data_IF_408458482337
#
_entry.id   IF_408458482337
#
_cell.length_a   1.000
_cell.length_b   1.000
_cell.length_c   1.000
_cell.angle_alpha   90.00
_cell.angle_beta   90.00
_cell.angle_gamma   90.00
#
_symmetry.space_group_name_H-M   'P 1'
#
loop_
_entity.id
_entity.type
_entity.pdbx_description
1 polymer ?
#
# COMPACT_ATOMS: atom_id res chain seq x y z
N UNK A 1 -11.58 4.78 24.58
CA UNK A 1 -13.58 4.20 24.33
C UNK A 1 -13.69 2.82 24.77
N UNK A 2 -15.32 2.42 24.96
CA UNK A 2 -15.79 0.76 25.05
C UNK A 2 -15.58 0.28 23.61
N UNK A 3 -15.76 1.01 22.54
CA UNK A 3 -15.28 0.54 20.76
C UNK A 3 -13.66 -0.01 21.01
N UNK A 4 -12.52 1.12 21.69
CA UNK A 4 -11.58 0.52 21.38
C UNK A 4 -11.21 -0.24 21.93
N UNK A 5 -11.94 -0.83 22.81
CA UNK A 5 -11.35 -2.22 23.62
C UNK A 5 -11.83 -3.40 23.12
N UNK A 6 -13.01 -3.20 22.13
CA UNK A 6 -13.60 -4.30 21.03
C UNK A 6 -12.55 -4.11 20.50
N UNK A 7 -11.76 -3.22 19.73
CA UNK A 7 -10.97 -3.49 18.72
C UNK A 7 -9.59 -3.76 19.19
N UNK A 8 -9.06 -3.75 19.94
CA UNK A 8 -7.95 -4.34 20.96
C UNK A 8 -7.93 -6.16 21.03
N UNK A 9 -9.28 -6.23 21.73
CA UNK A 9 -9.28 -7.55 21.70
C UNK A 9 -9.62 -8.38 20.71
N UNK A 10 -10.45 -7.94 19.52
CA UNK A 10 -10.15 -8.51 18.54
C UNK A 10 -9.29 -8.76 17.71
N UNK A 11 -8.17 -7.57 17.08
CA UNK A 11 -7.36 -7.65 16.19
C UNK A 11 -5.81 -7.94 17.01
N UNK A 12 -5.64 -7.76 17.86
CA UNK A 12 -4.55 -8.32 18.98
C UNK A 12 -4.65 -9.97 19.52
N UNK A 13 -5.93 -10.70 19.15
CA UNK A 13 -6.04 -11.74 18.85
C UNK A 13 -5.56 -13.01 18.61
N UNK A 14 -4.55 -14.03 19.24
CA UNK A 14 -3.60 -14.82 18.74
C UNK A 14 -4.16 -15.62 17.34
N UNK A 15 -5.47 -15.50 16.84
CA UNK A 15 -5.90 -15.60 15.68
C UNK A 15 -7.18 -15.00 16.12
N UNK A 16 -6.71 -13.92 14.48
CA UNK A 16 -8.07 -12.88 14.78
C UNK A 16 -9.01 -13.64 13.65
N UNK A 17 -10.01 -13.72 14.18
CA UNK A 17 -11.39 -13.77 13.27
C UNK A 17 -12.18 -12.92 12.70
N UNK A 18 -11.98 -12.64 11.31
CA UNK A 18 -12.77 -12.07 9.89
C UNK A 18 -13.64 -12.04 10.45
N UNK A 19 -14.53 -13.40 10.68
CA UNK A 19 -16.19 -13.14 10.97
C UNK A 19 -16.63 -11.91 11.83
N UNK A 20 -15.76 -11.85 12.96
CA UNK A 20 -16.15 -11.24 13.84
C UNK A 20 -15.12 -9.57 13.66
N UNK A 21 -14.61 -8.92 12.65
CA UNK A 21 -13.77 -8.25 12.54
C UNK A 21 -14.59 -7.26 11.72
N UNK A 22 -15.31 -8.26 10.82
CA UNK A 22 -15.93 -7.16 9.66
C UNK A 22 -17.45 -6.51 10.03
N UNK A 23 -18.07 -7.17 11.27
CA UNK A 23 -19.50 -5.89 11.52
C UNK A 23 -19.06 -5.12 12.23
N UNK A 24 -17.63 -5.54 13.26
CA UNK A 24 -17.04 -4.84 13.94
C UNK A 24 -16.62 -3.53 13.01
N UNK A 25 -15.78 -3.61 11.97
CA UNK A 25 -15.27 -2.80 11.13
C UNK A 25 -16.57 -1.64 10.43
N UNK A 26 -17.28 -2.20 10.38
CA UNK A 26 -18.66 -1.85 9.15
C UNK A 26 -19.26 -0.54 9.55
N UNK A 27 -19.52 0.01 10.46
CA UNK A 27 -19.72 1.06 11.13
C UNK A 27 -18.17 2.43 11.66
N UNK A 28 -17.20 2.00 10.98
CA UNK A 28 -15.94 2.81 10.69
C UNK A 28 -14.92 2.26 11.78
N UNK A 29 -14.06 2.70 11.69
CA UNK A 29 -12.73 1.90 12.07
C UNK A 29 -11.93 2.91 13.29
N UNK A 30 -11.40 2.99 14.39
CA UNK A 30 -10.89 4.02 15.16
C UNK A 30 -9.41 4.07 14.35
N UNK A 31 -8.85 5.73 14.43
CA UNK A 31 -7.63 5.86 13.68
C UNK A 31 -6.63 4.67 14.45
N UNK A 32 -6.15 4.86 15.17
CA UNK A 32 -4.96 4.21 16.12
C UNK A 32 -5.65 2.31 15.97
N UNK A 33 -5.96 1.45 14.92
CA UNK A 33 -6.52 0.05 14.62
C UNK A 33 -6.47 0.50 12.82
N UNK A 34 -6.85 1.58 12.41
CA UNK A 34 -7.41 1.16 10.97
C UNK A 34 -5.93 0.61 10.09
N UNK A 35 -4.97 0.96 10.30
CA UNK A 35 -3.81 -0.19 9.92
C UNK A 35 -3.43 -1.38 9.99
N UNK A 36 -3.66 -1.61 11.14
CA UNK A 36 -4.10 -3.42 11.25
C UNK A 36 -4.98 -3.81 10.98
N UNK A 37 -6.26 -3.43 11.09
CA UNK A 37 -7.46 -3.50 10.52
C UNK A 37 -7.55 -3.90 9.39
N UNK A 38 -6.98 -2.85 8.40
CA UNK A 38 -6.82 -2.78 6.96
C UNK A 38 -5.96 -4.00 6.18
N UNK A 39 -4.93 -4.26 6.93
CA UNK A 39 -3.76 -5.35 6.75
C UNK A 39 -4.30 -6.09 6.89
N UNK A 40 -5.47 -7.01 7.80
CA UNK A 40 -6.25 -7.82 7.84
C UNK A 40 -7.43 -8.31 6.80
N UNK A 41 -7.94 -6.86 6.92
CA UNK A 41 -8.92 -7.00 5.73
C UNK A 41 -8.86 -7.70 4.49
N UNK A 42 -8.04 -6.49 3.91
CA UNK A 42 -7.01 -7.17 3.16
C UNK A 42 -6.47 -8.21 2.70
N UNK A 43 -6.11 -8.91 3.88
CA UNK A 43 -5.06 -10.49 3.56
C UNK A 43 -4.06 -10.08 3.36
N UNK A 44 -3.20 -8.91 3.71
CA UNK A 44 -1.90 -8.30 3.70
C UNK A 44 -1.55 -9.44 4.65
N UNK A 45 -1.79 -9.12 5.73
CA UNK A 45 -0.95 -9.83 6.84
C UNK A 45 -2.41 -10.67 7.22
N UNK A 46 -1.74 -12.28 7.55
CA UNK A 46 -2.43 -13.39 8.28
C UNK A 46 -2.98 -13.00 9.18
N UNK A 47 -4.26 -13.93 9.67
CA UNK A 47 -5.36 -13.49 11.15
C UNK A 47 -4.08 -14.06 12.25
N UNK A 48 -3.12 -15.09 12.21
CA UNK A 48 -2.66 -15.87 12.99
C UNK A 48 -1.46 -14.63 13.03
N UNK A 49 -1.28 -14.05 14.54
CA UNK A 49 -0.22 -13.36 14.84
C UNK A 49 0.96 -13.40 15.04
N UNK A 50 1.19 -15.07 14.96
CA UNK A 50 2.89 -15.87 14.81
C UNK A 50 3.39 -15.94 13.71
N UNK A 51 2.86 -15.90 13.13
CA UNK A 51 2.99 -15.51 11.14
C UNK A 51 3.16 -14.25 10.55
N UNK A 52 2.79 -13.34 11.65
CA UNK A 52 2.51 -11.99 10.50
C UNK A 52 4.03 -11.59 10.36
N UNK A 53 4.69 -11.43 11.55
CA UNK A 53 6.59 -11.15 11.50
C UNK A 53 7.03 -11.78 9.98
N UNK A 54 6.90 -12.88 10.32
CA UNK A 54 8.08 -13.47 8.78
C UNK A 54 6.71 -13.63 7.45
N UNK A 55 5.79 -13.13 7.45
CA UNK A 55 4.76 -12.97 5.94
C UNK A 55 5.56 -11.86 5.66
N UNK A 56 5.64 -10.55 6.46
CA UNK A 56 5.65 -8.83 6.38
C UNK A 56 7.38 -8.74 6.15
N UNK A 57 8.19 -9.63 6.37
CA UNK A 57 9.81 -9.87 6.10
C UNK A 57 9.59 -9.95 4.14
N UNK A 58 9.14 -11.39 4.63
CA UNK A 58 9.36 -11.95 3.30
C UNK A 58 8.89 -10.65 2.40
N UNK A 59 7.55 -10.20 2.50
CA UNK A 59 6.55 -9.40 1.63
C UNK A 59 7.26 -8.03 0.98
N UNK A 60 8.30 -7.98 2.38
CA UNK A 60 8.75 -6.02 2.51
C UNK A 60 10.45 -6.86 1.57
N UNK A 61 11.11 -7.54 1.44
CA UNK A 61 12.22 -8.34 0.43
C UNK A 61 11.58 -8.64 -0.92
N UNK A 62 10.41 -8.75 -0.92
CA UNK A 62 9.73 -9.54 -2.68
C UNK A 62 9.92 -7.84 -3.13
N UNK A 63 9.08 -6.86 -2.61
CA UNK A 63 9.02 -5.66 -3.05
C UNK A 63 10.14 -4.91 -2.87
N UNK A 64 11.25 -4.80 -2.29
CA UNK A 64 12.80 -4.69 -2.52
C UNK A 64 13.56 -4.88 -3.56
N UNK A 65 13.44 -6.04 -3.96
CA UNK A 65 13.65 -7.18 -4.74
C UNK A 65 12.89 -6.24 -6.31
N UNK A 66 11.70 -6.40 -6.13
CA UNK A 66 11.32 -5.81 -7.56
C UNK A 66 11.52 -4.28 -7.60
N UNK A 67 12.00 -3.34 -6.30
CA UNK A 67 12.56 -2.28 -7.22
C UNK A 67 13.69 -2.71 -7.98
N UNK A 68 14.60 -3.30 -7.37
CA UNK A 68 15.98 -3.11 -7.98
C UNK A 68 15.65 -3.74 -9.79
N UNK A 69 14.86 -4.84 -9.88
CA UNK A 69 14.65 -5.76 -11.10
C UNK A 69 14.07 -4.05 -11.84
N UNK A 70 12.75 -3.13 -11.31
CA UNK A 70 12.10 -2.65 -12.06
C UNK A 70 12.59 -1.05 -12.36
N UNK A 71 12.71 -1.05 -11.38
CA UNK A 71 12.58 0.88 -10.91
C UNK A 71 14.27 1.49 -11.15
N UNK A 72 15.12 0.84 -10.41
CA UNK A 72 16.52 1.31 -10.44
C UNK A 72 16.84 0.67 -11.58
N UNK A 73 17.14 1.09 -12.63
CA UNK A 73 17.87 0.61 -13.89
C UNK A 73 18.35 1.75 -14.32
N UNK A 74 19.41 1.19 -14.20
CA UNK A 74 20.84 2.28 -14.17
C UNK A 74 20.68 3.15 -15.87
N UNK A 75 21.14 1.92 -16.64
CA UNK A 75 20.54 2.59 -18.12
C UNK A 75 18.68 2.29 -18.73
N UNK A 76 18.47 3.67 -19.17
CA UNK A 76 17.38 4.09 -19.26
C UNK A 76 16.97 3.50 -20.96
N UNK A 77 18.18 3.35 -21.90
CA UNK A 77 17.63 2.42 -22.74
C UNK A 77 17.41 0.91 -22.65
N UNK A 78 17.54 0.20 -21.31
CA UNK A 78 17.23 -1.08 -21.19
C UNK A 78 15.65 -1.08 -21.19
N UNK A 79 14.75 0.15 -20.73
CA UNK A 79 13.30 0.31 -21.17
C UNK A 79 12.81 -0.42 -22.61
N UNK A 80 11.95 -0.91 -22.41
CA UNK A 80 10.82 -1.04 -23.57
C UNK A 80 10.38 0.56 -23.99
N UNK A 81 9.54 0.75 -25.14
CA UNK A 81 9.24 1.85 -25.56
C UNK A 81 8.02 2.04 -24.57
N UNK A 82 7.14 0.93 -24.34
CA UNK A 82 6.04 0.70 -23.55
C UNK A 82 6.45 1.10 -22.06
N UNK A 83 7.27 0.48 -21.40
CA UNK A 83 7.54 0.75 -19.86
C UNK A 83 8.27 2.49 -19.77
N UNK A 84 8.64 2.88 -20.47
CA UNK A 84 9.10 4.20 -21.07
C UNK A 84 7.52 5.28 -20.44
N UNK A 85 6.89 4.99 -21.48
CA UNK A 85 5.68 5.63 -22.16
C UNK A 85 5.13 5.31 -20.43
N UNK A 86 4.77 4.48 -20.24
CA UNK A 86 4.15 3.98 -18.57
C UNK A 86 4.97 4.92 -17.31
N UNK A 87 6.10 4.88 -17.24
CA UNK A 87 7.22 5.69 -16.40
C UNK A 87 6.71 7.27 -16.55
N UNK A 88 6.75 7.72 -17.86
CA UNK A 88 6.49 9.05 -18.17
C UNK A 88 5.10 9.18 -17.56
N UNK A 89 3.95 8.57 -17.63
CA UNK A 89 2.39 8.68 -17.31
C UNK A 89 2.59 8.82 -15.88
N UNK A 90 3.21 7.77 -15.13
CA UNK A 90 3.29 7.71 -13.43
C UNK A 90 3.73 9.22 -12.83
N UNK A 91 4.89 9.57 -13.39
CA UNK A 91 5.85 10.57 -13.31
C UNK A 91 5.25 12.07 -13.14
N UNK A 92 4.31 11.80 -14.50
CA UNK A 92 3.12 13.27 -14.55
C UNK A 92 1.93 12.72 -13.58
N UNK A 93 1.48 12.15 -13.39
CA UNK A 93 0.48 12.19 -12.51
C UNK A 93 0.43 12.47 -10.84
N UNK A 94 2.15 11.63 -10.30
CA UNK A 94 2.27 11.31 -8.91
C UNK A 94 1.77 12.88 -8.65
N UNK A 95 2.52 14.27 -8.95
CA UNK A 95 2.10 15.09 -8.52
C UNK A 95 1.03 15.59 -8.54
N UNK A 96 0.18 15.29 -9.29
CA UNK A 96 -1.39 15.66 -9.33
C UNK A 96 -2.50 14.98 -8.49
N UNK A 97 -1.84 13.45 -7.77
CA UNK A 97 -2.57 13.12 -7.14
C UNK A 97 -2.75 13.54 -5.58
N UNK A 98 -4.05 13.82 -5.14
CA UNK A 98 -4.10 14.18 -4.10
C UNK A 98 -4.07 15.66 -3.37
N UNK A 99 -3.52 16.62 -4.57
CA UNK A 99 -2.82 18.02 -4.32
C UNK A 99 -3.98 18.61 -3.21
N UNK A 100 -4.65 18.87 -2.87
CA UNK A 100 -5.31 19.39 -1.73
C UNK A 100 -4.84 18.88 -0.64
N UNK A 101 -4.02 17.58 -0.24
CA UNK A 101 -3.46 16.93 1.03
C UNK A 101 -1.89 17.22 1.05
N UNK A 102 -1.71 17.86 2.15
CA UNK A 102 -0.34 18.48 2.00
C UNK A 102 1.25 17.26 2.41
N UNK A 103 0.71 16.60 2.35
CA UNK A 103 1.26 15.00 2.56
C UNK A 103 1.56 14.50 1.17
N UNK A 104 1.06 14.73 -0.03
CA UNK A 104 1.61 14.69 -1.16
C UNK A 104 2.02 15.62 -2.13
N UNK A 105 2.42 16.71 -1.06
CA UNK A 105 3.01 17.62 -1.60
C UNK A 105 4.39 17.78 -1.55
N UNK A 106 4.59 16.40 -0.64
CA UNK A 106 6.39 16.19 -0.30
C UNK A 106 7.20 14.95 -1.11
N UNK A 107 8.12 15.26 -1.46
CA UNK A 107 8.70 15.27 -2.84
C UNK A 107 8.76 13.26 -2.47
N UNK A 108 9.27 13.39 -1.12
CA UNK A 108 9.39 11.77 -0.57
C UNK A 108 8.28 10.90 -0.91
N UNK A 109 6.97 11.69 -0.57
CA UNK A 109 6.02 10.60 -1.06
C UNK A 109 5.26 10.79 -2.59
N UNK A 110 5.95 11.82 -3.05
CA UNK A 110 5.68 11.63 -4.25
C UNK A 110 6.66 10.62 -5.14
N UNK A 111 8.00 10.69 -4.64
CA UNK A 111 8.71 9.54 -5.39
C UNK A 111 8.26 8.23 -4.85
N UNK A 112 7.97 7.84 -3.69
CA UNK A 112 6.97 6.63 -2.97
C UNK A 112 6.04 6.12 -4.24
N UNK A 113 5.29 7.24 -4.39
CA UNK A 113 3.87 6.85 -5.19
C UNK A 113 4.03 6.92 -6.16
N UNK A 114 5.28 7.43 -7.55
CA UNK A 114 5.84 7.18 -8.59
C UNK A 114 6.22 5.50 -8.53
N UNK A 115 7.23 5.02 -7.91
CA UNK A 115 7.73 3.72 -7.92
C UNK A 115 6.99 2.50 -7.40
N UNK A 116 5.61 3.28 -6.06
CA UNK A 116 4.64 2.13 -6.10
C UNK A 116 3.90 1.59 -7.17
N UNK A 117 3.56 3.05 -7.82
CA UNK A 117 2.17 2.81 -9.37
C UNK A 117 3.73 2.10 -9.94
N UNK A 118 4.56 2.49 -10.47
CA UNK A 118 5.36 1.70 -11.88
C UNK A 118 5.55 0.45 -11.60
N UNK A 119 5.87 0.14 -9.85
CA UNK A 119 6.94 -1.29 -10.07
C UNK A 119 5.30 -2.18 -10.01
N UNK A 120 3.76 -1.48 -9.63
CA UNK A 120 2.71 -2.67 -9.68
C UNK A 120 2.22 -2.50 -11.18
N UNK A 121 2.76 -1.54 -12.09
CA UNK A 121 2.18 -1.72 -13.65
C UNK A 121 3.54 -2.88 -14.46
N UNK A 122 4.84 -2.76 -13.99
CA UNK A 122 5.33 -4.20 -14.32
C UNK A 122 5.44 -5.03 -13.87
N UNK A 123 4.44 -5.28 -13.02
CA UNK A 123 4.39 -6.66 -12.08
C UNK A 123 2.64 -7.35 -12.54
N UNK A 124 2.23 -6.04 -13.25
CA UNK A 124 0.63 -6.26 -14.34
C UNK A 124 0.31 -6.02 -15.59
N UNK A 125 0.97 -6.54 -16.65
CA UNK A 125 1.47 -6.23 -17.71
C UNK A 125 0.12 -6.01 -18.81
N UNK A 126 -0.71 -6.60 -18.29
CA UNK A 126 -1.91 -6.87 -19.02
C UNK A 126 -2.65 -5.61 -18.92
N UNK A 127 -3.04 -5.01 -17.86
CA UNK A 127 -3.33 -3.47 -17.11
C UNK A 127 -2.19 -2.23 -17.69
N UNK A 128 -1.10 -2.76 -17.21
CA UNK A 128 -0.05 -1.52 -16.79
C UNK A 128 -0.56 -0.82 -15.84
N UNK A 129 -0.02 0.75 -15.87
CA UNK A 129 -0.75 2.34 -15.16
C UNK A 129 -1.74 2.65 -16.36
N UNK A 130 -2.55 2.80 -15.52
CA UNK A 130 -4.15 3.64 -15.80
C UNK A 130 -4.62 4.35 -14.70
N UNK A 131 -4.75 5.69 -15.53
CA UNK A 131 -4.54 6.88 -14.30
C UNK A 131 -6.27 6.66 -13.50
N UNK A 132 -5.98 6.87 -12.50
CA UNK A 132 -6.90 6.24 -11.43
C UNK A 132 -6.35 5.70 -10.15
N UNK A 133 -5.25 5.14 -10.66
CA UNK A 133 -4.97 3.86 -9.41
C UNK A 133 -3.95 4.78 -8.36
N UNK A 134 -3.30 5.36 -8.86
CA UNK A 134 -2.82 6.63 -8.39
C UNK A 134 -3.63 6.90 -6.87
N UNK A 135 -5.14 7.04 -7.56
CA UNK A 135 -6.27 7.49 -6.16
C UNK A 135 -6.47 5.87 -5.29
N UNK A 136 -6.40 5.48 -6.19
CA UNK A 136 -6.42 3.80 -4.58
C UNK A 136 -5.22 4.20 -3.85
N UNK A 137 -3.79 4.63 -4.28
CA UNK A 137 -3.09 4.03 -3.60
C UNK A 137 -2.86 5.07 -2.59
N UNK A 138 -3.61 6.36 -2.57
CA UNK A 138 -3.97 7.34 -1.67
C UNK A 138 -4.24 7.05 -0.42
N UNK A 139 -5.12 6.49 0.07
CA UNK A 139 -5.70 5.98 1.23
C UNK A 139 -4.86 5.03 1.93
N UNK A 140 -4.35 4.18 1.33
CA UNK A 140 -2.98 3.09 1.70
C UNK A 140 -2.23 3.88 2.28
N UNK A 141 -1.89 4.50 2.01
CA UNK A 141 -0.18 5.73 2.03
C UNK A 141 -0.95 6.31 3.37
N UNK A 142 -1.50 7.39 3.51
CA UNK A 142 -2.14 8.00 4.43
C UNK A 142 -2.67 6.90 5.57
N UNK A 143 -3.24 5.96 5.40
CA UNK A 143 -3.51 4.52 6.42
C UNK A 143 -2.32 3.82 7.14
N UNK A 144 -1.90 3.72 6.05
CA UNK A 144 -0.24 3.73 7.18
C UNK A 144 0.87 3.83 7.31
N UNK A 145 0.93 4.80 7.01
CA UNK A 145 1.48 5.98 7.69
C UNK A 145 1.65 6.16 8.80
N UNK A 146 0.20 6.23 9.21
CA UNK A 146 -0.60 6.78 10.73
C UNK A 146 0.14 5.73 11.86
N UNK A 147 0.37 4.67 11.27
CA UNK A 147 1.26 3.73 12.31
C UNK A 147 2.64 4.00 12.55
N UNK A 148 3.38 5.10 12.32
CA UNK A 148 4.54 5.02 12.06
C UNK A 148 4.76 6.63 12.67
#
# INVERSE_FOLDING_TARGET
>A
SYRDSQFDKVIHADVVSLATLRPLTWNGIPPPHRALAWKLLLGYVPTNASRRSHTLTRKRAEYREAIIQHYDIADQNTRTLQEQECLRQVLVDAPRTAPDIPLFRNDRIRRLLSRLLYVWAMRHPASSYVQGINDLATPLIVVFLADY
#
